data_IF_514322493195
#
_entry.id   IF_514322493195
#
_cell.length_a   1.000
_cell.length_b   1.000
_cell.length_c   1.000
_cell.angle_alpha   90.00
_cell.angle_beta   90.00
_cell.angle_gamma   90.00
#
_symmetry.space_group_name_H-M   'P 1'
#
loop_
_entity.id
_entity.type
_entity.pdbx_description
1 polymer ?
#
# COMPACT_ATOMS: atom_id res chain seq x y z
N UNK A 1 -6.37 -18.14 13.22
CA UNK A 1 -5.88 -17.21 12.08
C UNK A 1 -6.26 -15.99 12.22
N UNK A 2 -5.48 -14.97 12.87
CA UNK A 2 -5.68 -13.72 12.78
C UNK A 2 -6.61 -13.18 11.38
N UNK A 3 -7.45 -11.88 11.47
CA UNK A 3 -7.96 -11.64 10.66
C UNK A 3 -6.96 -10.47 9.49
N UNK A 4 -6.15 -10.00 10.17
CA UNK A 4 -5.19 -9.55 9.43
C UNK A 4 -4.10 -10.67 8.37
N UNK A 5 -3.82 -11.94 9.00
CA UNK A 5 -3.30 -12.96 8.28
C UNK A 5 -4.28 -13.63 7.01
N UNK A 6 -5.31 -13.34 7.67
CA UNK A 6 -6.36 -14.04 6.08
C UNK A 6 -6.18 -12.58 4.89
N UNK A 7 -6.68 -11.83 5.59
CA UNK A 7 -6.08 -9.95 4.44
C UNK A 7 -4.80 -10.40 3.96
N UNK A 8 -3.15 -10.91 4.47
CA UNK A 8 -2.28 -10.81 4.21
C UNK A 8 -2.45 -12.06 3.35
N UNK A 9 -2.81 -13.22 3.00
CA UNK A 9 -2.81 -14.25 2.19
C UNK A 9 -3.77 -13.97 1.10
N UNK A 10 -4.84 -13.59 1.34
CA UNK A 10 -5.50 -12.85 0.26
C UNK A 10 -4.90 -11.93 -0.64
N UNK A 11 -4.30 -10.65 -0.67
CA UNK A 11 -3.16 -9.36 -0.72
C UNK A 11 -2.26 -10.61 -1.47
N UNK A 12 -1.69 -11.71 -1.03
CA UNK A 12 -0.75 -11.93 -1.51
C UNK A 12 -1.05 -13.18 -2.88
N UNK A 13 -2.00 -14.24 -2.52
CA UNK A 13 -3.03 -14.59 -4.01
C UNK A 13 -2.85 -13.79 -4.91
N UNK A 14 -3.52 -12.09 -4.83
CA UNK A 14 -4.12 -11.60 -5.89
C UNK A 14 -2.82 -10.88 -6.50
N UNK A 15 -1.55 -10.82 -5.82
CA UNK A 15 0.15 -10.19 -6.11
C UNK A 15 0.43 -11.26 -6.71
N UNK A 16 0.33 -13.15 -6.99
CA UNK A 16 0.83 -14.10 -7.23
C UNK A 16 -0.24 -14.76 -8.51
N UNK A 17 -1.03 -14.12 -8.32
CA UNK A 17 -2.12 -14.56 -9.55
C UNK A 17 -2.27 -13.17 -10.87
N UNK A 18 -1.48 -12.50 -10.47
CA UNK A 18 -1.44 -11.45 -11.54
C UNK A 18 0.44 -11.36 -12.05
N UNK A 19 0.41 -11.59 -13.67
CA UNK A 19 1.61 -11.81 -14.23
C UNK A 19 2.14 -10.13 -14.33
N UNK A 20 1.29 -9.26 -14.39
CA UNK A 20 2.09 -7.96 -13.89
C UNK A 20 2.91 -8.01 -12.57
N UNK A 21 2.87 -8.16 -11.48
CA UNK A 21 3.19 -8.07 -10.25
C UNK A 21 4.21 -9.13 -9.64
N UNK A 22 5.12 -8.43 -9.45
CA UNK A 22 6.25 -9.83 -8.58
C UNK A 22 6.49 -9.29 -7.30
N UNK A 23 6.24 -10.43 -6.41
CA UNK A 23 6.80 -10.32 -4.72
C UNK A 23 8.04 -10.43 -4.38
N UNK A 24 8.43 -9.19 -4.36
CA UNK A 24 9.93 -9.11 -3.78
C UNK A 24 10.22 -9.57 -2.35
N UNK A 25 9.83 -9.41 -1.18
CA UNK A 25 9.97 -9.89 0.16
C UNK A 25 8.57 -9.87 0.66
N UNK A 26 8.24 -10.66 1.19
CA UNK A 26 7.35 -10.85 2.32
C UNK A 26 8.17 -11.04 3.89
N UNK A 27 7.36 -10.17 4.91
CA UNK A 27 7.83 -10.02 6.33
C UNK A 27 6.65 -10.16 7.23
N UNK A 28 6.89 -10.98 8.30
CA UNK A 28 5.43 -11.16 9.49
C UNK A 28 6.74 -10.29 10.70
N UNK A 29 5.72 -10.04 12.03
CA UNK A 29 6.43 -9.80 12.54
C UNK A 29 5.19 -9.98 13.52
N UNK A 30 5.26 -10.88 14.95
CA UNK A 30 4.26 -11.13 15.77
C UNK A 30 4.62 -10.17 17.05
N UNK A 31 3.71 -9.81 17.69
CA UNK A 31 3.82 -8.68 18.71
C UNK A 31 4.62 -9.07 19.61
N UNK A 32 5.43 -8.50 20.11
CA UNK A 32 6.29 -9.19 21.42
C UNK A 32 5.58 -9.72 22.93
N UNK A 33 4.56 -8.95 23.42
CA UNK A 33 3.40 -9.01 24.78
C UNK A 33 2.63 -9.61 23.84
N UNK A 34 1.53 -9.40 22.73
CA UNK A 34 0.40 -10.03 22.93
C UNK A 34 0.36 -10.95 21.43
N UNK A 35 0.80 -11.99 21.23
CA UNK A 35 0.44 -12.96 20.45
C UNK A 35 -0.70 -13.23 19.04
N UNK A 36 -1.35 -12.71 19.74
CA UNK A 36 -2.28 -12.66 19.25
C UNK A 36 -2.59 -11.30 17.57
N UNK A 37 -1.57 -9.99 18.27
CA UNK A 37 -1.49 -9.02 17.14
C UNK A 37 -0.40 -9.58 16.52
N UNK A 38 -0.24 -9.31 15.19
CA UNK A 38 0.87 -9.23 14.19
C UNK A 38 0.78 -7.84 13.37
N UNK A 39 1.86 -7.52 12.83
CA UNK A 39 2.03 -6.80 11.56
C UNK A 39 2.58 -7.68 10.49
N UNK A 40 2.49 -7.01 9.21
CA UNK A 40 3.20 -7.66 7.94
C UNK A 40 3.75 -6.51 6.61
N UNK A 41 4.88 -6.79 6.11
CA UNK A 41 5.56 -6.17 5.27
C UNK A 41 5.14 -6.93 4.11
N UNK A 42 4.79 -6.83 2.80
CA UNK A 42 5.23 -7.65 1.37
C UNK A 42 6.01 -6.23 0.51
N UNK A 43 6.81 -6.20 -0.03
CA UNK A 43 7.71 -5.75 -1.22
C UNK A 43 7.17 -6.36 -2.13
N UNK A 44 6.87 -5.82 -3.61
CA UNK A 44 6.30 -6.32 -4.59
C UNK A 44 6.86 -5.06 -5.89
N UNK A 45 6.83 -5.76 -6.85
CA UNK A 45 7.23 -4.42 -7.95
C UNK A 45 6.08 -5.06 -9.26
N UNK A 46 5.76 -3.72 -9.97
CA UNK A 46 5.12 -4.08 -11.45
C UNK A 46 6.04 -4.20 -12.14
N UNK A 47 6.35 -5.15 -13.03
CA UNK A 47 6.63 -5.46 -13.88
C UNK A 47 7.04 -4.86 -15.41
N UNK A 48 5.78 -4.23 -15.50
CA UNK A 48 5.94 -3.23 -16.86
C UNK A 48 6.13 -1.87 -16.45
N UNK A 49 5.86 -1.67 -15.28
CA UNK A 49 6.43 -0.33 -15.14
C UNK A 49 7.14 -0.11 -13.97
N UNK A 50 8.14 0.93 -14.22
CA UNK A 50 9.53 0.40 -12.99
C UNK A 50 9.26 1.55 -11.38
N UNK A 51 8.06 0.89 -11.04
CA UNK A 51 7.03 0.92 -9.92
C UNK A 51 7.64 0.50 -8.89
N UNK A 52 8.09 0.55 -7.78
CA UNK A 52 8.00 -0.60 -6.10
C UNK A 52 6.94 0.11 -5.46
N UNK A 53 6.22 -1.04 -5.06
CA UNK A 53 5.09 -0.80 -3.76
C UNK A 53 5.92 -1.67 -2.77
N UNK A 54 5.29 -1.04 -1.52
CA UNK A 54 5.10 -1.38 -0.16
C UNK A 54 3.98 -1.34 0.56
N UNK A 55 3.84 -2.47 0.83
CA UNK A 55 2.30 -2.80 1.73
C UNK A 55 2.34 -3.50 2.98
N UNK A 56 2.27 -2.38 4.52
CA UNK A 56 2.19 -2.82 5.37
C UNK A 56 0.87 -2.84 6.23
N UNK A 57 0.49 -3.85 6.70
CA UNK A 57 -0.46 -4.15 7.25
C UNK A 57 -0.56 -4.36 9.02
N UNK A 58 -0.93 -4.18 10.09
CA UNK A 58 -1.33 -4.02 11.18
C UNK A 58 -2.27 -4.07 11.87
N UNK A 59 -2.39 -4.66 12.77
CA UNK A 59 -4.05 -4.79 13.87
C UNK A 59 -3.56 -4.47 15.00
N UNK A 60 -4.40 -3.90 15.72
CA UNK A 60 -4.46 -2.75 16.41
C UNK A 60 -4.82 -3.38 18.07
N UNK A 61 -4.86 -3.20 19.19
CA UNK A 61 -5.68 -4.03 20.16
C UNK A 61 -7.09 -3.72 20.75
N UNK A 62 -7.39 -2.81 19.50
CA UNK A 62 -9.06 -2.88 19.55
C UNK A 62 -9.27 -3.87 18.03
N UNK A 63 -8.64 -5.02 17.38
CA UNK A 63 -8.80 -5.45 16.66
C UNK A 63 -9.46 -4.95 15.33
N UNK A 64 -9.46 -3.76 14.99
CA UNK A 64 -9.01 -2.52 13.82
C UNK A 64 -8.08 -2.87 13.25
N UNK A 65 -7.81 -3.19 11.68
CA UNK A 65 -6.61 -2.98 10.95
C UNK A 65 -6.54 -1.92 10.47
N UNK A 66 -4.90 -1.53 10.40
CA UNK A 66 -4.35 -0.45 9.45
C UNK A 66 -3.75 -1.34 8.24
N UNK A 67 -4.34 -0.77 7.18
CA UNK A 67 -2.93 -0.86 5.85
C UNK A 67 -2.66 0.33 5.12
N UNK A 68 -1.21 0.40 4.94
CA UNK A 68 -0.78 0.94 4.45
C UNK A 68 0.03 0.69 3.02
N UNK A 69 -0.29 1.31 2.05
CA UNK A 69 0.49 0.76 0.58
C UNK A 69 0.74 2.19 -0.04
N UNK A 70 2.37 1.91 -0.35
CA UNK A 70 3.08 3.24 -0.49
C UNK A 70 3.64 2.84 -1.91
N UNK A 71 3.70 3.65 -2.86
CA UNK A 71 3.85 3.78 -4.08
C UNK A 71 5.53 4.58 -4.29
N UNK A 72 6.97 4.30 -4.22
CA UNK A 72 7.79 4.76 -4.45
C UNK A 72 8.50 5.16 -6.09
N UNK A 73 8.44 6.12 -7.19
CA UNK A 73 9.17 5.90 -8.53
C UNK A 73 9.51 7.51 -8.72
N UNK A 74 10.23 7.26 -9.80
CA UNK A 74 10.72 8.06 -10.28
C UNK A 74 10.06 8.98 -10.88
N UNK A 75 9.87 10.31 -11.19
CA UNK A 75 9.19 11.59 -11.71
C UNK A 75 9.97 12.73 -12.52
N UNK A 76 9.34 13.14 -13.39
CA UNK A 76 10.06 15.00 -13.92
C UNK A 76 9.76 15.92 -13.70
N UNK A 77 8.89 15.91 -12.57
CA UNK A 77 7.91 17.36 -12.28
C UNK A 77 9.28 17.78 -11.95
N UNK A 78 8.88 19.23 -12.11
CA UNK A 78 10.25 20.20 -11.81
C UNK A 78 9.55 21.00 -10.31
N UNK A 79 8.00 20.92 -9.79
CA UNK A 79 7.94 21.20 -9.06
C UNK A 79 7.46 20.51 -8.14
N UNK A 80 8.18 20.60 -6.36
CA UNK A 80 7.37 19.92 -5.36
C UNK A 80 5.79 19.99 -5.02
N UNK A 81 4.83 18.76 -5.01
CA UNK A 81 3.80 18.97 -4.81
C UNK A 81 3.34 17.93 -3.35
N UNK A 82 2.42 18.54 -2.72
CA UNK A 82 1.96 17.93 -1.28
C UNK A 82 0.55 18.08 -1.53
N UNK A 83 -0.46 16.84 -1.54
CA UNK A 83 -1.45 16.81 -1.92
C UNK A 83 -2.04 15.81 -0.84
N UNK A 84 -3.27 15.50 -0.20
CA UNK A 84 -3.92 14.71 0.83
C UNK A 84 -5.26 15.15 0.09
N UNK A 85 -6.21 13.47 0.43
CA UNK A 85 -7.43 13.18 -0.72
C UNK A 85 -7.96 12.20 -0.04
N UNK A 86 -9.21 11.91 0.75
CA UNK A 86 -10.15 10.61 0.55
C UNK A 86 -10.92 10.22 -0.42
N UNK A 87 -10.80 8.96 -0.78
CA UNK A 87 -11.39 8.56 -1.42
C UNK A 87 -12.01 7.48 -1.19
N UNK A 88 -13.10 6.66 -1.26
CA UNK A 88 -13.53 5.30 -1.00
C UNK A 88 -13.31 4.99 0.58
N UNK A 89 -12.86 5.65 1.38
CA UNK A 89 -12.41 4.94 2.54
C UNK A 89 -11.01 4.95 2.62
N UNK A 90 -9.99 5.32 1.50
CA UNK A 90 -8.80 5.76 1.57
C UNK A 90 -8.54 6.80 1.77
N UNK A 91 -7.17 7.30 2.76
CA UNK A 91 -6.75 8.96 2.44
C UNK A 91 -5.06 8.50 1.74
N UNK A 92 -5.44 9.03 0.43
CA UNK A 92 -4.26 9.14 -1.03
C UNK A 92 -3.25 10.23 -0.32
N UNK A 93 -1.88 9.95 -0.04
CA UNK A 93 -1.40 11.49 0.07
C UNK A 93 0.02 11.24 -0.78
N UNK A 94 -0.14 12.43 -1.89
CA UNK A 94 0.92 12.32 -2.82
C UNK A 94 1.90 13.89 -2.71
N UNK A 95 3.09 13.03 -2.63
CA UNK A 95 4.63 13.93 -1.87
C UNK A 95 5.63 13.83 -3.01
N UNK A 96 6.37 14.66 -3.71
CA UNK A 96 7.40 14.50 -4.38
C UNK A 96 8.74 15.28 -3.37
N UNK A 97 9.67 14.60 -4.12
CA UNK A 97 11.27 15.50 -3.07
C UNK A 97 12.06 15.80 -4.25
N UNK A 98 12.85 16.70 -4.07
CA UNK A 98 14.02 16.60 -4.47
C UNK A 98 13.70 17.16 -5.98
N UNK A 99 12.80 18.69 -5.93
CA UNK A 99 12.59 19.35 -7.32
C UNK A 99 11.63 18.27 -8.12
N UNK A 100 10.97 17.49 -7.67
CA UNK A 100 10.16 16.54 -8.34
C UNK A 100 11.01 15.51 -9.11
N UNK A 101 11.85 15.02 -8.60
CA UNK A 101 12.66 13.58 -9.21
C UNK A 101 12.28 12.56 -8.49
N UNK A 102 11.79 12.25 -7.56
CA UNK A 102 11.12 10.98 -6.50
C UNK A 102 10.00 11.78 -6.09
N UNK A 103 8.86 10.72 -6.25
CA UNK A 103 7.51 10.83 -5.57
C UNK A 103 7.39 9.82 -5.08
N UNK A 104 6.70 9.51 -3.92
CA UNK A 104 6.24 8.95 -2.62
C UNK A 104 4.19 9.06 -2.88
N UNK A 105 3.44 8.28 -2.99
CA UNK A 105 2.33 7.94 -3.32
C UNK A 105 1.91 7.17 -2.19
N UNK A 106 1.21 7.34 -1.00
CA UNK A 106 0.77 6.88 0.14
C UNK A 106 -0.74 6.36 0.04
N UNK A 107 -1.37 5.02 0.47
CA UNK A 107 -2.99 5.15 0.73
C UNK A 107 -2.92 4.79 1.84
N UNK A 108 -3.76 5.13 2.92
CA UNK A 108 -4.12 4.52 4.03
C UNK A 108 -5.44 3.80 3.91
N UNK A 109 -5.74 2.77 4.94
CA UNK A 109 -6.72 2.22 5.22
C UNK A 109 -6.54 2.01 6.68
N UNK A 110 -7.90 2.36 7.46
CA UNK A 110 -8.19 2.43 8.89
C UNK A 110 -9.43 1.79 8.82
N UNK A 111 -9.81 0.44 9.86
CA UNK A 111 -11.37 0.24 9.61
C UNK A 111 -11.48 -1.91 9.79
N UNK A 112 -12.41 -1.77 9.35
CA UNK A 112 -12.98 -3.36 9.18
C UNK A 112 -11.87 -4.31 8.13
N UNK A 113 -11.56 -5.20 8.52
CA UNK A 113 -10.81 -6.00 7.89
C UNK A 113 -11.46 -6.98 6.84
N UNK A 114 -12.84 -6.88 7.17
CA UNK A 114 -13.40 -7.69 6.00
C UNK A 114 -14.04 -6.68 5.24
N UNK A 115 -14.18 -5.03 5.07
CA UNK A 115 -14.19 -4.11 4.16
C UNK A 115 -13.15 -4.19 3.60
N UNK A 116 -11.70 -4.57 3.78
CA UNK A 116 -10.50 -3.85 2.55
C UNK A 116 -10.54 -4.27 1.62
N UNK A 117 -10.34 -3.97 0.46
CA UNK A 117 -10.09 -4.75 -0.93
C UNK A 117 -8.88 -4.34 -1.47
N UNK A 118 -7.97 -5.37 -2.16
CA UNK A 118 -6.82 -4.69 -2.33
C UNK A 118 -6.69 -4.55 -3.73
N UNK A 119 -7.72 -4.80 -4.68
CA UNK A 119 -8.01 -4.21 -6.06
C UNK A 119 -8.21 -2.78 -6.24
N UNK A 120 -9.06 -2.61 -5.28
CA UNK A 120 -9.41 -1.21 -5.19
C UNK A 120 -9.01 0.02 -5.24
N UNK A 121 -7.74 -0.51 -3.26
CA UNK A 121 -6.62 -0.01 -2.94
C UNK A 121 -5.65 0.02 -3.67
N UNK A 122 -5.58 -0.81 -4.79
CA UNK A 122 -4.66 -1.10 -5.69
C UNK A 122 -4.60 0.17 -6.97
N UNK A 123 -5.80 0.29 -7.48
CA UNK A 123 -6.01 0.92 -8.37
C UNK A 123 -6.49 2.64 -8.06
N UNK A 124 -6.99 2.85 -6.72
CA UNK A 124 -7.11 4.69 -6.31
C UNK A 124 -5.64 4.79 -6.02
N UNK A 125 -4.88 4.20 -5.66
CA UNK A 125 -3.50 4.54 -5.40
C UNK A 125 -2.97 4.83 -7.14
N UNK A 126 -3.12 4.07 -7.63
CA UNK A 126 -2.54 4.23 -9.45
C UNK A 126 -3.41 5.27 -10.16
N UNK A 127 -4.81 5.23 -9.94
CA UNK A 127 -5.71 6.09 -10.82
C UNK A 127 -5.33 7.82 -10.26
N UNK A 128 -5.36 7.52 -8.69
CA UNK A 128 -6.00 8.67 -8.06
C UNK A 128 -4.31 8.94 -7.51
N UNK A 129 -3.66 8.59 -7.39
CA UNK A 129 -1.60 8.88 -7.20
C UNK A 129 -1.19 9.34 -8.20
N UNK A 130 -0.49 7.72 -8.68
CA UNK A 130 0.50 7.90 -9.71
C UNK A 130 0.16 8.39 -10.61
N UNK A 131 -1.30 8.25 -11.61
CA UNK A 131 -1.26 8.96 -12.97
C UNK A 131 -1.50 10.34 -12.74
N UNK A 132 -2.02 10.99 -11.87
CA UNK A 132 -1.88 12.73 -11.48
C UNK A 132 -0.83 12.93 -11.58
N UNK A 133 0.16 12.31 -10.99
CA UNK A 133 1.51 12.52 -11.30
C UNK A 133 2.13 12.44 -12.90
N UNK A 134 1.97 11.76 -14.01
CA UNK A 134 2.47 11.92 -14.90
C UNK A 134 1.32 12.88 -16.14
N UNK A 135 0.38 12.70 -15.89
CA UNK A 135 -0.06 13.96 -16.55
C UNK A 135 -0.23 15.37 -16.06
#
# INVERSE_FOLDING_TARGET
MSKLQIVKENIIKEIENNPKYEIQSIKSIEHPLNKTLMSFNIIFSDSEKSIRYSLVGYENEIKEIGILLEASFFTGIEKDIEESKEIDNFNVEINNFKKGKEALVKLLYKGNPDKFDFYLALNTLIEEGINKLIY
#
